data_IF_173167469414
#
_entry.id   IF_173167469414
#
_cell.length_a   1.000
_cell.length_b   1.000
_cell.length_c   1.000
_cell.angle_alpha   90.00
_cell.angle_beta   90.00
_cell.angle_gamma   90.00
#
_symmetry.space_group_name_H-M   'P 1'
#
loop_
_entity.id
_entity.type
_entity.pdbx_description
1 polymer ?
#
# COMPACT_ATOMS: atom_id res chain seq x y z
N UNK A 1 -10.35 8.77 -15.61
CA UNK A 1 -10.06 8.03 -14.31
C UNK A 1 -9.16 9.11 -13.50
N UNK A 2 -8.07 9.59 -13.62
CA UNK A 2 -6.90 10.13 -12.94
C UNK A 2 -7.43 11.56 -11.71
N UNK A 3 -8.67 12.39 -12.80
CA UNK A 3 -9.11 12.97 -11.81
C UNK A 3 -9.83 13.04 -10.62
N UNK A 4 -11.07 11.76 -10.67
CA UNK A 4 -11.49 11.38 -9.89
C UNK A 4 -10.71 10.80 -8.64
N UNK A 5 -10.17 9.75 -9.01
CA UNK A 5 -8.58 9.24 -8.01
C UNK A 5 -8.03 10.50 -6.74
N UNK A 6 -7.59 11.75 -8.31
CA UNK A 6 -6.82 13.07 -7.74
C UNK A 6 -7.85 13.39 -6.50
N UNK A 7 -9.00 13.82 -6.99
CA UNK A 7 -9.61 14.46 -6.32
C UNK A 7 -9.78 14.11 -4.71
N UNK A 8 -10.46 12.40 -4.91
CA UNK A 8 -10.91 11.56 -3.59
C UNK A 8 -9.32 11.63 -2.32
N UNK A 9 -7.66 11.57 -3.11
CA UNK A 9 -7.05 11.46 -2.56
C UNK A 9 -6.76 12.90 -1.90
N UNK A 10 -7.04 13.95 -2.76
CA UNK A 10 -7.25 15.76 -2.52
C UNK A 10 -8.57 16.16 -1.11
N UNK A 11 -9.52 15.70 -1.19
CA UNK A 11 -10.40 15.71 -0.75
C UNK A 11 -10.11 14.76 1.13
N UNK A 12 -9.09 14.42 1.64
CA UNK A 12 -8.59 14.08 2.79
C UNK A 12 -9.11 12.10 2.88
N UNK A 13 -9.28 11.22 1.75
CA UNK A 13 -9.18 10.36 1.56
C UNK A 13 -7.63 9.34 2.38
N UNK A 14 -6.88 10.14 2.48
CA UNK A 14 -5.50 9.54 3.46
C UNK A 14 -5.65 9.72 4.60
N UNK A 15 -6.89 10.39 5.21
CA UNK A 15 -6.45 10.37 6.69
C UNK A 15 -7.63 9.32 7.27
N UNK A 16 -8.61 8.81 6.22
CA UNK A 16 -9.31 8.24 6.65
C UNK A 16 -8.99 6.49 6.29
N UNK A 17 -7.81 6.47 5.23
CA UNK A 17 -7.58 4.94 4.93
C UNK A 17 -6.39 4.95 6.11
N UNK A 18 -5.52 5.84 6.24
CA UNK A 18 -4.66 5.73 8.10
C UNK A 18 -5.26 5.25 8.66
N UNK A 19 -6.98 5.83 8.88
CA UNK A 19 -7.72 5.29 10.33
C UNK A 19 -8.18 3.72 10.29
N UNK A 20 -8.38 3.87 9.34
CA UNK A 20 -9.16 2.31 8.71
C UNK A 20 -8.18 1.27 8.80
N UNK A 21 -7.10 1.50 8.50
CA UNK A 21 -5.86 0.74 8.20
C UNK A 21 -5.20 0.37 9.45
N UNK A 22 -5.10 1.24 10.52
CA UNK A 22 -4.51 1.46 11.87
C UNK A 22 -5.51 0.87 12.60
N UNK A 23 -6.86 0.51 12.63
CA UNK A 23 -7.61 -0.46 13.42
C UNK A 23 -7.59 -1.81 12.52
N UNK A 24 -7.47 -2.19 11.44
CA UNK A 24 -7.38 -3.52 11.30
C UNK A 24 -5.91 -3.83 11.60
N UNK A 25 -4.74 -3.13 10.87
CA UNK A 25 -3.26 -3.67 11.85
C UNK A 25 -3.81 -4.06 13.45
N UNK A 26 -4.07 -3.34 13.95
CA UNK A 26 -4.26 -3.46 15.67
C UNK A 26 -5.18 -4.70 15.76
N UNK A 27 -6.35 -5.10 15.09
CA UNK A 27 -6.71 -6.48 15.05
C UNK A 27 -6.31 -7.82 14.61
N UNK A 28 -5.38 -7.69 13.77
CA UNK A 28 -4.69 -8.32 12.99
C UNK A 28 -3.54 -9.23 13.79
N UNK A 29 -3.45 -10.05 14.66
CA UNK A 29 -2.34 -10.94 15.66
C UNK A 29 -1.60 -11.36 14.29
N UNK A 30 -1.73 -11.68 12.97
CA UNK A 30 -0.81 -12.24 12.17
C UNK A 30 0.13 -11.46 11.80
N UNK A 31 -0.23 -9.94 11.68
CA UNK A 31 0.62 -8.41 10.92
C UNK A 31 1.44 -8.08 12.37
N UNK A 32 0.72 -8.20 13.38
CA UNK A 32 1.31 -7.65 14.89
C UNK A 32 2.69 -8.88 15.34
N UNK A 33 2.77 -9.94 14.85
CA UNK A 33 3.85 -11.05 15.03
C UNK A 33 4.73 -10.88 14.29
N UNK A 34 4.33 -10.96 12.64
CA UNK A 34 5.64 -10.21 11.73
C UNK A 34 6.19 -8.87 11.58
N UNK A 35 5.62 -8.18 12.42
CA UNK A 35 5.64 -6.35 12.62
C UNK A 35 7.14 -6.89 14.00
N UNK A 36 6.97 -8.19 14.81
CA UNK A 36 7.58 -7.84 15.94
C UNK A 36 8.70 -8.92 15.63
N UNK A 37 8.64 -10.02 14.98
CA UNK A 37 9.70 -10.78 13.83
C UNK A 37 10.44 -9.87 13.08
N UNK A 38 9.80 -8.88 12.65
CA UNK A 38 11.08 -7.24 11.71
C UNK A 38 11.71 -6.98 12.50
N UNK A 39 11.33 -6.43 13.71
CA UNK A 39 12.13 -6.19 14.67
C UNK A 39 13.29 -6.97 15.38
N UNK A 40 13.21 -8.26 15.75
CA UNK A 40 14.30 -8.97 16.04
C UNK A 40 15.02 -9.31 14.87
N UNK A 41 14.71 -9.08 13.49
CA UNK A 41 16.02 -9.91 12.88
C UNK A 41 16.18 -8.99 12.65
N UNK A 42 15.90 -7.19 12.58
CA UNK A 42 16.83 -5.82 12.13
C UNK A 42 17.76 -5.94 13.40
N UNK A 43 17.25 -5.89 14.83
CA UNK A 43 18.20 -6.31 15.51
C UNK A 43 19.69 -6.82 15.36
N UNK A 44 19.14 -7.81 15.28
CA UNK A 44 19.91 -9.28 15.01
C UNK A 44 21.26 -8.63 13.82
N UNK A 45 20.90 -7.94 13.07
CA UNK A 45 21.45 -7.74 11.71
C UNK A 45 22.29 -6.08 12.17
N UNK A 46 21.72 -5.46 12.85
CA UNK A 46 22.71 -4.78 13.28
C UNK A 46 23.61 -4.85 14.28
N UNK A 47 23.63 -6.33 14.86
CA UNK A 47 24.48 -6.71 16.08
C UNK A 47 25.28 -7.64 15.68
N UNK A 48 25.17 -7.64 13.71
CA UNK A 48 26.37 -8.90 13.34
C UNK A 48 27.27 -7.66 13.12
N UNK A 49 28.90 -8.85 13.64
CA UNK A 49 30.03 -7.99 13.15
C UNK A 49 30.47 -7.54 11.99
N UNK A 50 29.43 -7.29 10.73
CA UNK A 50 29.34 -6.54 9.75
C UNK A 50 30.31 -4.99 9.43
N UNK A 51 31.13 -4.97 8.59
CA UNK A 51 32.03 -3.93 8.06
C UNK A 51 30.94 -3.08 8.17
N UNK A 52 30.90 -1.66 7.98
CA UNK A 52 30.66 -0.17 7.33
C UNK A 52 29.99 -0.65 6.33
N UNK A 53 30.46 -1.07 4.92
CA UNK A 53 30.55 -1.00 3.83
C UNK A 53 29.37 -2.38 3.70
N UNK A 54 29.38 -3.40 4.52
CA UNK A 54 28.53 -4.13 4.00
C UNK A 54 26.67 -3.82 4.67
N UNK A 55 27.15 -3.20 5.86
CA UNK A 55 25.90 -2.71 6.75
C UNK A 55 24.92 -1.75 5.71
N UNK A 56 25.80 -0.87 4.99
CA UNK A 56 25.26 0.30 3.86
C UNK A 56 24.60 -0.54 2.97
N UNK A 57 25.37 -1.66 2.10
CA UNK A 57 24.64 -2.27 1.25
C UNK A 57 23.26 -3.17 1.89
N UNK A 58 23.36 -4.19 2.36
CA UNK A 58 22.11 -4.21 3.40
C UNK A 58 20.74 -3.50 3.32
N UNK A 59 21.59 -2.54 4.01
CA UNK A 59 20.37 -1.34 4.99
C UNK A 59 19.54 -0.94 3.46
N UNK A 60 20.56 -0.50 2.53
CA UNK A 60 20.46 0.26 1.04
C UNK A 60 18.91 -0.71 0.52
N UNK A 61 19.31 -2.50 -0.03
CA UNK A 61 18.66 -3.15 -0.01
C UNK A 61 17.34 -3.31 0.47
N UNK A 62 17.54 -3.60 1.77
CA UNK A 62 16.24 -3.26 2.89
C UNK A 62 15.20 -2.11 2.75
N UNK A 63 15.58 -0.88 2.39
CA UNK A 63 15.37 0.20 1.91
C UNK A 63 14.49 0.26 1.10
N UNK A 64 15.20 -0.53 -0.15
CA UNK A 64 14.69 -0.38 -1.87
C UNK A 64 13.34 -1.22 -1.68
N UNK A 65 13.59 -2.55 -1.08
CA UNK A 65 12.33 -3.42 -1.02
C UNK A 65 11.15 -2.38 -0.36
N UNK A 66 11.46 -2.34 1.12
CA UNK A 66 10.03 -1.55 2.03
C UNK A 66 9.53 -0.58 1.40
N UNK A 67 10.65 0.10 0.16
CA UNK A 67 9.78 1.45 0.11
C UNK A 67 8.82 0.86 -1.71
N UNK A 68 9.14 -0.36 -2.42
CA UNK A 68 8.62 -0.69 -3.26
C UNK A 68 7.26 -1.53 -2.81
N UNK A 69 7.37 -2.41 -1.24
CA UNK A 69 6.30 -2.94 -1.26
C UNK A 69 5.04 -1.60 -0.65
N UNK A 70 5.31 -1.04 -0.04
CA UNK A 70 5.14 0.52 0.28
C UNK A 70 3.90 1.14 -0.56
N UNK A 71 4.66 0.94 -2.13
CA UNK A 71 3.98 1.43 -3.33
C UNK A 71 3.45 0.81 -3.97
N UNK A 72 3.55 -0.67 -4.19
CA UNK A 72 2.41 -1.80 -3.77
C UNK A 72 1.44 -1.92 -3.05
N UNK A 73 1.52 -1.53 -1.87
CA UNK A 73 0.46 -1.44 -1.21
C UNK A 73 -0.69 -0.16 -2.02
N UNK A 74 -0.25 1.17 -1.55
CA UNK A 74 -0.86 1.93 -1.78
C UNK A 74 -1.44 1.85 -3.29
N UNK A 75 -1.05 1.35 -4.88
CA UNK A 75 -1.90 0.92 -5.78
C UNK A 75 -2.95 -0.24 -5.42
N UNK A 76 -2.52 -1.31 -4.79
CA UNK A 76 -3.37 -2.24 -4.36
C UNK A 76 -4.64 -1.90 -3.73
N UNK A 77 -4.45 -0.49 -2.82
CA UNK A 77 -5.55 -0.10 -2.19
C UNK A 77 -6.35 1.18 -3.38
N UNK A 78 -5.49 1.33 -3.88
CA UNK A 78 -6.38 2.31 -4.83
C UNK A 78 -7.09 1.76 -6.20
N UNK A 79 -6.33 0.49 -6.68
CA UNK A 79 -7.07 -0.32 -7.41
C UNK A 79 -8.59 -1.31 -6.76
N UNK A 80 -8.41 -1.20 -5.02
CA UNK A 80 -9.73 -1.86 -4.47
C UNK A 80 -10.66 -0.92 -4.59
N UNK A 81 -10.17 0.23 -4.43
CA UNK A 81 -11.05 1.62 -3.83
C UNK A 81 -12.05 1.56 -5.69
N UNK A 82 -10.77 1.72 -6.65
CA UNK A 82 -11.28 1.83 -7.97
C UNK A 82 -12.23 0.78 -8.57
N UNK A 83 -12.16 -0.17 -8.27
CA UNK A 83 -12.88 -1.90 -8.58
C UNK A 83 -14.22 -1.66 -7.88
N UNK A 84 -13.97 -1.29 -6.57
CA UNK A 84 -15.32 -0.88 -5.76
C UNK A 84 -16.45 0.02 -6.22
N UNK A 85 -15.65 0.61 -6.32
CA UNK A 85 -16.55 2.23 -6.80
C UNK A 85 -17.37 1.78 -8.50
N UNK A 86 -16.53 0.73 -9.35
CA UNK A 86 -17.06 0.11 -10.74
C UNK A 86 -18.43 -0.44 -10.11
N UNK A 87 -18.10 -1.67 -9.40
CA UNK A 87 -19.27 -2.25 -9.34
C UNK A 87 -20.01 -1.49 -8.53
N UNK A 88 -19.89 -0.79 -7.66
CA UNK A 88 -21.52 -0.05 -7.39
C UNK A 88 -21.92 0.61 -8.26
N UNK A 89 -21.35 1.23 -9.04
CA UNK A 89 -22.07 1.93 -10.49
C UNK A 89 -22.69 0.90 -11.58
N UNK A 90 -22.21 -0.40 -11.41
CA UNK A 90 -22.44 -1.64 -12.38
C UNK A 90 -23.58 -1.97 -11.69
N UNK A 91 -24.06 -1.71 -10.49
CA UNK A 91 -25.02 -2.03 -9.59
C UNK A 91 -26.22 -0.69 -9.82
N UNK A 92 -26.30 -0.35 -10.70
CA UNK A 92 -27.09 1.50 -10.30
C UNK A 92 -26.95 1.76 -8.53
N UNK A 93 -26.53 1.60 -7.94
CA UNK A 93 -26.08 2.12 -6.37
C UNK A 93 -25.70 3.61 -6.79
N UNK A 94 -25.02 3.87 -7.15
CA UNK A 94 -24.45 5.15 -7.32
C UNK A 94 -24.66 5.72 -9.04
N UNK A 95 -24.59 7.19 -9.48
CA UNK A 95 -24.83 7.57 -10.44
C UNK A 95 -23.76 8.63 -10.76
N UNK A 96 -23.57 9.05 -12.05
CA UNK A 96 -22.90 10.11 -12.28
C UNK A 96 -21.09 9.89 -12.79
N UNK A 97 -21.00 8.41 -12.23
CA UNK A 97 -19.55 8.29 -11.84
C UNK A 97 -19.20 7.54 -13.79
N UNK A 98 -18.31 8.21 -14.93
CA UNK A 98 -17.14 7.91 -15.74
C UNK A 98 -16.69 7.06 -15.60
N UNK A 99 -16.28 5.68 -15.69
CA UNK A 99 -15.12 4.64 -15.52
C UNK A 99 -14.17 4.93 -16.81
N UNK A 100 -13.41 5.48 -16.90
CA UNK A 100 -12.86 5.04 -18.00
C UNK A 100 -12.42 3.76 -19.12
N UNK A 101 -12.62 3.45 -20.08
CA UNK A 101 -12.47 1.87 -20.44
C UNK A 101 -11.41 1.60 -20.36
N UNK A 102 -10.32 0.78 -19.66
CA UNK A 102 -9.31 0.27 -20.12
C UNK A 102 -8.81 -0.24 -21.79
N UNK A 103 -8.24 0.36 -22.36
CA UNK A 103 -7.87 -0.09 -23.58
C UNK A 103 -7.40 -1.20 -23.91
N UNK A 104 -8.26 -1.90 -23.60
CA UNK A 104 -7.69 -3.44 -24.42
C UNK A 104 -6.87 -3.59 -25.58
N UNK A 105 -6.22 -2.82 -26.15
CA UNK A 105 -5.17 -2.91 -27.37
C UNK A 105 -3.76 -3.34 -27.04
N UNK A 106 -4.22 -4.88 -26.84
CA UNK A 106 -2.96 -5.16 -27.05
C UNK A 106 -2.43 -6.12 -28.71
N UNK A 107 -1.57 -5.30 -29.32
CA UNK A 107 -1.13 -5.53 -30.74
C UNK A 107 -0.10 -6.25 -30.70
#
# INVERSE_FOLDING_TARGET
MDKLIDDLLKKGLGNFIDRSRDALIWDDEIYQKCSREEDVAEEKCLNMNLTKGQKKIIMNYVSDVRATDHRYADLSYLAGVKDTVGMLVSLEMIKGVELGEEDDTVE
#
